data_IF_278886497589
#
_entry.id   IF_278886497589
#
_cell.length_a   1.000
_cell.length_b   1.000
_cell.length_c   1.000
_cell.angle_alpha   90.00
_cell.angle_beta   90.00
_cell.angle_gamma   90.00
#
_symmetry.space_group_name_H-M   'P 1'
#
loop_
_entity.id
_entity.type
_entity.pdbx_description
1 polymer ?
#
# COMPACT_ATOMS: atom_id res chain seq x y z
N UNK A 1 -8.42 27.89 -4.86
CA UNK A 1 -6.66 27.44 -4.79
C UNK A 1 -6.49 26.16 -4.12
N UNK A 2 -6.16 25.36 -5.57
CA UNK A 2 -6.29 23.90 -5.46
C UNK A 2 -5.61 22.93 -4.28
N UNK A 3 -6.14 22.78 -3.43
CA UNK A 3 -5.83 22.20 -2.16
C UNK A 3 -5.35 20.79 -2.25
N UNK A 4 -4.77 20.06 -3.27
CA UNK A 4 -4.17 19.54 -3.88
C UNK A 4 -2.70 19.02 -3.10
N UNK A 5 -3.08 18.37 -1.51
CA UNK A 5 -2.16 17.95 -0.48
C UNK A 5 -1.49 16.71 -1.59
N UNK A 6 -0.52 16.95 -1.96
CA UNK A 6 0.25 15.64 -1.89
C UNK A 6 0.41 13.98 -1.18
N UNK A 7 -0.68 13.25 -1.85
CA UNK A 7 -0.51 12.53 -0.97
C UNK A 7 0.62 11.24 -0.69
N UNK A 8 1.90 11.78 -1.45
CA UNK A 8 2.91 10.72 -1.35
C UNK A 8 4.00 11.31 -0.52
N UNK A 9 4.03 12.39 0.02
CA UNK A 9 4.56 13.01 1.08
C UNK A 9 4.15 13.66 2.22
N UNK A 10 2.82 12.29 2.60
CA UNK A 10 2.45 12.77 3.78
C UNK A 10 2.41 11.52 4.74
N UNK A 11 3.09 11.39 5.94
CA UNK A 11 2.46 10.47 7.10
C UNK A 11 1.40 10.61 7.12
N UNK A 12 0.43 9.46 6.95
CA UNK A 12 -0.80 9.80 7.37
C UNK A 12 -1.00 9.71 9.26
N UNK A 13 -1.40 10.62 10.13
CA UNK A 13 -1.60 10.91 11.46
C UNK A 13 -1.79 9.26 12.26
N UNK A 14 -2.61 8.41 11.75
CA UNK A 14 -2.70 7.20 12.40
C UNK A 14 -1.95 6.20 11.94
N UNK A 15 -0.69 5.57 12.53
CA UNK A 15 -0.03 4.18 12.26
C UNK A 15 -0.79 2.84 12.51
N UNK A 16 -1.64 2.44 11.25
CA UNK A 16 -2.27 1.50 11.46
C UNK A 16 -1.33 0.51 12.54
N UNK A 17 -1.87 -1.02 13.63
CA UNK A 17 -1.00 -1.72 13.71
C UNK A 17 -0.91 -2.67 12.46
N UNK A 18 0.46 -3.08 12.39
CA UNK A 18 0.04 -4.45 11.28
C UNK A 18 -0.52 -5.50 11.75
N UNK A 19 -1.67 -6.22 10.83
CA UNK A 19 -2.12 -7.60 11.28
C UNK A 19 -1.36 -8.19 10.86
N UNK A 20 -1.27 -9.92 11.59
CA UNK A 20 -0.50 -10.94 11.82
C UNK A 20 -1.73 -11.72 10.53
N UNK A 21 -2.70 -11.30 10.08
CA UNK A 21 -3.78 -12.08 9.08
C UNK A 21 -4.65 -11.74 8.26
N UNK A 22 -4.93 -12.57 7.15
CA UNK A 22 -4.55 -13.57 6.83
C UNK A 22 -2.90 -13.68 6.69
N UNK A 23 -2.53 -14.86 6.33
CA UNK A 23 -1.03 -15.21 6.00
C UNK A 23 -0.31 -14.16 4.41
N UNK A 24 -1.01 -13.74 3.66
CA UNK A 24 -0.93 -13.32 2.36
C UNK A 24 -0.65 -11.82 2.99
N UNK A 25 -2.21 -11.04 4.02
CA UNK A 25 -1.88 -9.91 4.04
C UNK A 25 -0.57 -9.63 4.68
N UNK A 26 -0.04 -10.62 5.83
CA UNK A 26 1.09 -10.04 6.62
C UNK A 26 2.36 -10.30 5.79
N UNK A 27 2.32 -11.08 4.57
CA UNK A 27 3.59 -11.34 4.04
C UNK A 27 3.64 -10.16 2.85
N UNK A 28 2.86 -9.39 2.44
CA UNK A 28 2.58 -8.54 1.86
C UNK A 28 3.05 -6.66 2.11
N UNK A 29 3.20 -7.14 3.62
CA UNK A 29 2.88 -5.62 4.44
C UNK A 29 4.42 -5.64 5.04
N UNK A 30 4.90 -4.40 4.66
CA UNK A 30 5.90 -3.90 4.93
C UNK A 30 6.14 -4.02 6.68
N UNK A 31 7.49 -4.51 6.93
CA UNK A 31 7.13 -4.84 8.51
C UNK A 31 9.23 -3.99 8.59
N UNK A 32 9.68 -3.90 7.88
CA UNK A 32 11.37 -2.81 7.93
C UNK A 32 11.29 -2.08 9.43
N UNK A 33 10.54 -1.21 9.64
CA UNK A 33 10.24 -0.30 10.59
C UNK A 33 9.47 -1.03 11.74
N UNK A 34 9.17 -1.97 11.93
CA UNK A 34 8.54 -2.80 13.04
C UNK A 34 7.39 -3.10 13.07
N UNK A 35 6.37 -3.20 13.89
CA UNK A 35 4.86 -3.70 13.94
C UNK A 35 4.23 -2.10 14.26
N UNK A 36 4.72 -0.84 14.37
CA UNK A 36 4.10 0.26 14.05
C UNK A 36 5.10 1.39 13.69
N UNK A 37 4.91 0.87 11.92
CA UNK A 37 5.75 1.66 10.97
C UNK A 37 5.37 2.73 10.58
N UNK A 38 6.03 4.10 9.99
CA UNK A 38 5.05 5.44 9.74
C UNK A 38 4.03 4.92 8.81
N UNK A 39 3.28 6.03 8.92
CA UNK A 39 2.13 5.81 8.28
C UNK A 39 2.42 5.94 6.65
N UNK A 40 3.14 6.00 5.84
CA UNK A 40 3.47 5.36 4.34
C UNK A 40 2.22 4.95 3.73
N UNK A 41 2.48 5.19 2.08
CA UNK A 41 1.32 5.20 1.58
C UNK A 41 1.09 3.41 1.53
N UNK A 42 2.17 2.96 1.32
CA UNK A 42 2.38 1.64 0.78
C UNK A 42 1.61 0.32 1.14
N UNK A 43 1.64 0.25 3.15
CA UNK A 43 0.84 -0.41 3.90
C UNK A 43 -0.77 -0.24 4.09
N UNK A 44 -0.81 1.33 3.58
CA UNK A 44 -2.08 1.53 3.80
C UNK A 44 -3.05 1.01 2.46
N UNK A 45 -2.37 1.45 1.53
CA UNK A 45 -2.78 0.39 0.00
C UNK A 45 -3.10 -0.79 0.12
N UNK A 46 -1.54 -1.73 0.71
CA UNK A 46 -1.94 -2.97 1.17
C UNK A 46 -2.83 -3.51 1.59
N UNK A 47 -3.62 -3.03 2.94
CA UNK A 47 -4.43 -3.01 3.40
C UNK A 47 -6.15 -2.89 2.89
N UNK A 48 -5.64 -1.89 2.00
CA UNK A 48 -7.10 -1.47 1.89
C UNK A 48 -7.08 -2.66 0.75
N UNK A 49 -6.22 -3.42 -0.33
CA UNK A 49 -6.17 -4.13 -1.28
C UNK A 49 -6.84 -5.41 -0.66
N UNK A 50 -6.80 -5.94 1.02
CA UNK A 50 -7.10 -7.05 1.36
C UNK A 50 -8.39 -6.81 1.20
N UNK A 51 -9.02 -5.54 2.11
CA UNK A 51 -10.73 -5.48 1.96
C UNK A 51 -10.74 -5.59 0.87
N UNK A 52 -10.52 -5.02 -0.23
CA UNK A 52 -11.12 -5.03 -1.29
C UNK A 52 -11.64 -6.50 -1.97
N UNK A 53 -10.61 -7.45 -1.42
CA UNK A 53 -10.39 -8.81 -1.91
C UNK A 53 -11.33 -9.40 -0.85
N UNK A 54 -12.15 -8.95 -0.19
CA UNK A 54 -13.18 -9.59 0.86
C UNK A 54 -14.27 -8.94 0.30
N UNK A 55 -14.66 -7.67 0.20
CA UNK A 55 -16.07 -7.40 -0.50
C UNK A 55 -16.35 -7.07 -1.59
N UNK A 56 -15.40 -7.28 -2.53
CA UNK A 56 -15.15 -6.85 -4.09
C UNK A 56 -14.39 -8.14 -4.67
N UNK A 57 -14.31 -9.36 -4.21
CA UNK A 57 -13.05 -10.53 -4.93
C UNK A 57 -13.59 -10.53 -6.76
N UNK A 58 -14.36 -9.83 -7.28
CA UNK A 58 -14.32 -9.75 -8.86
C UNK A 58 -14.07 -8.51 -9.17
N UNK A 59 -13.85 -7.51 -7.85
CA UNK A 59 -13.13 -6.13 -8.81
C UNK A 59 -11.27 -6.74 -9.20
N UNK A 60 -11.34 -5.52 -10.33
CA UNK A 60 -9.84 -4.88 -10.54
C UNK A 60 -9.19 -4.47 -10.25
N UNK A 61 -9.59 -3.94 -8.52
CA UNK A 61 -8.75 -2.86 -8.41
C UNK A 61 -7.54 -3.01 -8.14
N UNK A 62 -7.00 -4.40 -7.42
CA UNK A 62 -5.65 -4.63 -7.45
C UNK A 62 -4.74 -4.55 -8.75
N UNK A 63 -5.36 -4.97 -9.82
CA UNK A 63 -4.75 -4.42 -10.94
C UNK A 63 -4.29 -2.80 -11.60
N UNK A 64 -5.93 -2.20 -11.85
CA UNK A 64 -5.81 -0.62 -11.94
C UNK A 64 -4.97 -0.21 -11.03
N UNK A 65 -5.25 -0.59 -9.34
CA UNK A 65 -3.91 0.16 -8.67
C UNK A 65 -2.54 0.18 -8.38
N UNK A 66 -2.15 -1.23 -9.54
CA UNK A 66 -0.81 -1.53 -9.52
C UNK A 66 -0.72 -0.48 -11.11
N UNK A 67 -1.08 -0.34 -11.86
CA UNK A 67 -1.28 0.19 -13.13
C UNK A 67 -1.05 1.70 -12.61
N UNK A 68 -2.05 2.19 -12.17
CA UNK A 68 -1.66 3.74 -11.67
C UNK A 68 -0.42 3.99 -11.02
N UNK A 69 -0.16 2.90 -9.86
CA UNK A 69 1.49 3.00 -9.26
C UNK A 69 2.34 2.91 -10.47
N UNK A 70 2.44 2.23 -11.69
CA UNK A 70 3.63 2.51 -12.17
C UNK A 70 3.60 2.87 -12.93
N UNK A 71 2.47 4.09 -13.56
CA UNK A 71 2.15 5.10 -14.53
C UNK A 71 3.10 6.24 -14.08
N UNK A 72 3.92 7.19 -15.58
CA UNK A 72 4.43 7.80 -15.00
C UNK A 72 3.88 9.61 -14.48
N UNK A 73 4.60 10.44 -14.34
CA UNK A 73 5.54 10.35 -13.61
C UNK A 73 4.73 9.63 -11.92
N UNK A 74 4.85 8.80 -11.52
CA UNK A 74 4.33 8.55 -10.54
C UNK A 74 6.00 9.13 -9.50
N UNK A 75 6.28 9.68 -9.03
CA UNK A 75 7.44 9.98 -7.74
C UNK A 75 8.30 8.60 -7.18
N UNK A 76 8.96 9.24 -6.38
CA UNK A 76 9.98 8.01 -5.85
C UNK A 76 9.09 7.29 -5.15
N UNK A 77 8.65 6.10 -5.37
CA UNK A 77 8.29 4.79 -5.04
C UNK A 77 8.75 4.58 -3.36
N UNK A 78 9.63 4.81 -3.23
CA UNK A 78 10.61 4.34 -1.56
C UNK A 78 10.17 6.20 -0.67
N UNK A 79 10.15 6.84 -0.99
CA UNK A 79 9.54 7.82 -0.08
C UNK A 79 8.34 7.29 0.52
N UNK A 80 7.39 6.52 -0.51
CA UNK A 80 6.03 6.15 -0.30
C UNK A 80 5.78 5.17 0.63
N UNK A 81 7.08 4.14 0.75
CA UNK A 81 7.58 3.43 1.25
C UNK A 81 6.91 2.00 0.83
N UNK A 82 7.21 2.08 -0.42
CA UNK A 82 7.08 0.78 -1.20
C UNK A 82 8.72 -0.10 -1.04
N UNK A 83 8.74 -1.20 -0.35
CA UNK A 83 9.65 -2.04 -0.90
C UNK A 83 10.12 -2.52 -2.10
N UNK A 84 11.60 -2.56 -2.71
CA UNK A 84 11.80 -3.24 -3.82
C UNK A 84 11.32 -3.89 -4.80
N UNK A 85 10.59 -5.03 -3.57
CA UNK A 85 9.73 -6.45 -4.09
C UNK A 85 8.60 -6.57 -4.00
N UNK A 86 8.16 -5.09 -3.75
CA UNK A 86 6.50 -5.45 -3.47
C UNK A 86 5.74 -5.87 -4.64
N UNK A 87 6.42 -5.73 -5.82
CA UNK A 87 5.11 -6.28 -7.10
C UNK A 87 4.89 -7.41 -7.09
N UNK A 88 6.00 -8.71 -6.25
CA UNK A 88 6.36 -10.13 -6.17
C UNK A 88 5.55 -10.28 -4.36
N UNK A 89 5.25 -9.19 -3.91
CA UNK A 89 3.98 -10.08 -2.68
C UNK A 89 3.03 -10.39 -3.23
N UNK A 90 2.08 -11.31 -2.23
CA UNK A 90 1.28 -11.85 -2.25
C UNK A 90 0.05 -11.45 -2.89
N UNK A 91 -0.44 -10.30 -1.89
CA UNK A 91 -1.72 -8.80 -2.31
C UNK A 91 -1.05 -8.61 -3.81
N UNK A 92 -0.07 -8.60 -4.69
CA UNK A 92 0.10 -7.64 -5.59
C UNK A 92 0.86 -8.34 -6.50
N UNK A 93 0.80 -9.57 -6.81
CA UNK A 93 0.70 -10.62 -7.76
C UNK A 93 -0.72 -10.75 -8.39
#
# INVERSE_FOLDING_TARGET
>A
CAHHGRLWNRGFLICPRLPSKPRDLQLSLDHSAGERPPAKLYNTITMINQVMRTVAPDSRWAWETKAHILSPPTGDLATMGFPEDWQAKPLWR
#
